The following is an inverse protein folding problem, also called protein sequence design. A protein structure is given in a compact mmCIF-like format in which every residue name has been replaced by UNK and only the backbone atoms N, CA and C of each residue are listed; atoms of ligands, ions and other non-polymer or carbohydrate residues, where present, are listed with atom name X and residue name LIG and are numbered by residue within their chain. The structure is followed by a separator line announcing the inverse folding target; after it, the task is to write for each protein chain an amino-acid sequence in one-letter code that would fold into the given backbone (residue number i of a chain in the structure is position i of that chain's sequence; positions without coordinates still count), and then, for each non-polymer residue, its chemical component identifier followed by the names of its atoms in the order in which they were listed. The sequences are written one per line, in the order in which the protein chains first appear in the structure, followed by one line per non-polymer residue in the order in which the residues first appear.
data_IF_154013530323
#
_entry.id   IF_154013530323
#
_cell.length_a   1.000
_cell.length_b   1.000
_cell.length_c   1.000
_cell.angle_alpha   90.00
_cell.angle_beta   90.00
_cell.angle_gamma   90.00
#
_symmetry.space_group_name_H-M   'P 1'
#
loop_
_entity.id
_entity.type
_entity.pdbx_description
1 polymer ?
#
# COMPACT_ATOMS: atom_id res chain seq x y z
N UNK A 1 -1.14 -24.98 -8.82
CA UNK A 1 0.19 -23.31 -8.37
C UNK A 1 -0.81 -22.20 -8.54
N UNK A 2 -0.40 -20.93 -7.39
CA UNK A 2 -1.16 -20.02 -7.33
C UNK A 2 -0.95 -19.12 -8.74
N UNK A 3 -1.92 -18.36 -8.95
CA UNK A 3 -1.88 -17.02 -9.85
C UNK A 3 -1.75 -16.43 -9.64
N UNK A 4 -1.06 -15.97 -8.01
CA UNK A 4 -1.10 -14.68 -7.10
C UNK A 4 0.43 -14.94 -6.42
N UNK A 5 1.53 -13.90 -6.80
CA UNK A 5 3.10 -14.55 -5.65
C UNK A 5 2.79 -13.19 -5.21
N UNK A 6 2.98 -13.32 -3.53
CA UNK A 6 3.27 -12.24 -2.66
C UNK A 6 4.53 -11.80 -2.46
N UNK A 7 4.82 -10.33 -2.83
CA UNK A 7 6.13 -10.11 -2.42
C UNK A 7 6.20 -9.55 -0.84
N UNK A 8 6.88 -10.13 0.04
CA UNK A 8 7.17 -9.32 1.18
C UNK A 8 5.95 -9.75 1.95
N UNK A 9 6.67 -9.90 3.60
CA UNK A 9 6.01 -10.42 4.70
C UNK A 9 5.66 -9.85 6.05
N UNK A 10 5.73 -8.37 5.65
CA UNK A 10 5.35 -7.06 6.34
C UNK A 10 3.96 -7.06 7.13
N UNK A 11 3.20 -6.29 7.76
CA UNK A 11 1.47 -6.58 8.29
C UNK A 11 0.82 -6.80 6.89
N UNK A 12 0.90 -5.77 6.04
CA UNK A 12 -0.14 -6.45 4.73
C UNK A 12 0.52 -7.43 3.80
N UNK A 13 1.39 -7.98 3.81
CA UNK A 13 1.74 -8.87 3.05
C UNK A 13 1.54 -10.05 3.78
N UNK A 14 1.63 -10.18 4.98
CA UNK A 14 1.19 -11.66 6.22
C UNK A 14 -0.51 -11.99 6.18
N UNK A 15 -0.97 -10.63 6.51
CA UNK A 15 -1.70 -11.23 5.94
C UNK A 15 -2.68 -11.09 5.21
N UNK A 16 -2.39 -11.04 4.01
CA UNK A 16 -3.04 -11.36 2.78
C UNK A 16 -2.57 -12.49 2.53
N UNK A 17 -1.35 -12.97 2.40
CA UNK A 17 -1.11 -14.59 2.88
C UNK A 17 -1.97 -15.55 3.79
N UNK A 18 -2.18 -15.44 5.09
CA UNK A 18 -3.34 -15.77 6.18
C UNK A 18 -4.72 -16.00 5.23
N UNK A 19 -5.04 -14.92 4.76
CA UNK A 19 -6.49 -14.83 4.13
C UNK A 19 -6.29 -15.44 2.94
N UNK A 20 -5.94 -15.59 2.07
CA UNK A 20 -5.73 -16.16 0.97
C UNK A 20 -5.28 -17.42 0.57
N UNK A 21 -4.25 -17.90 1.37
CA UNK A 21 -3.27 -19.06 1.41
C UNK A 21 -2.08 -18.74 0.15
N UNK A 22 -2.22 -17.57 -0.65
CA UNK A 22 -1.28 -17.38 -2.12
C UNK A 22 0.00 -17.99 -1.14
N UNK A 23 1.02 -18.18 -2.32
CA UNK A 23 2.21 -17.87 -1.97
C UNK A 23 3.04 -16.87 -2.08
N UNK A 24 4.18 -16.75 -1.14
CA UNK A 24 4.50 -15.68 -0.72
C UNK A 24 6.60 -16.03 -0.90
N UNK A 25 7.12 -14.69 -1.39
CA UNK A 25 8.00 -14.52 -1.35
C UNK A 25 8.89 -13.35 -0.12
N UNK A 26 9.73 -13.43 0.38
CA UNK A 26 10.11 -12.40 1.05
C UNK A 26 11.51 -12.45 1.54
N UNK A 27 12.40 -11.30 1.86
CA UNK A 27 13.91 -11.66 2.23
C UNK A 27 14.05 -12.83 3.33
N UNK A 28 13.61 -12.23 4.88
CA UNK A 28 13.36 -13.44 6.30
C UNK A 28 12.96 -14.57 5.35
N UNK A 29 12.08 -14.94 4.85
CA UNK A 29 11.97 -16.83 3.98
C UNK A 29 12.94 -16.89 3.12
N UNK A 30 13.42 -16.30 2.44
CA UNK A 30 14.44 -16.50 1.27
C UNK A 30 15.72 -16.60 1.77
N UNK A 31 15.94 -15.60 2.94
CA UNK A 31 17.42 -15.52 3.65
C UNK A 31 18.14 -14.85 2.59
N UNK A 32 17.60 -13.66 1.85
CA UNK A 32 18.20 -13.28 0.52
C UNK A 32 17.79 -11.84 0.84
N UNK A 33 19.29 -11.02 0.03
CA UNK A 33 18.87 -9.41 -0.22
C UNK A 33 17.35 -9.26 -1.17
N UNK A 34 17.19 -7.91 -1.06
CA UNK A 34 16.34 -7.49 -1.86
C UNK A 34 16.12 -7.65 -3.30
N UNK A 35 17.16 -7.36 -4.23
CA UNK A 35 17.44 -7.74 -5.34
C UNK A 35 17.35 -9.40 -5.42
N UNK A 36 18.03 -9.81 -4.72
CA UNK A 36 17.99 -11.58 -4.94
C UNK A 36 16.38 -12.31 -5.04
N UNK A 37 15.96 -11.08 -4.62
CA UNK A 37 14.06 -12.10 -5.06
C UNK A 37 13.64 -11.85 -6.34
N UNK A 38 14.27 -11.05 -6.89
CA UNK A 38 13.93 -10.80 -8.67
C UNK A 38 14.11 -11.81 -9.08
N UNK A 39 15.21 -12.80 -9.28
CA UNK A 39 14.99 -13.92 -10.14
C UNK A 39 14.15 -14.76 -9.76
N UNK A 40 13.44 -15.07 -8.76
CA UNK A 40 12.76 -15.65 -8.06
C UNK A 40 11.08 -15.52 -8.61
N UNK A 41 10.58 -13.75 -8.81
CA UNK A 41 9.64 -13.50 -8.87
C UNK A 41 9.48 -13.79 -10.46
N UNK A 42 10.80 -13.87 -11.43
CA UNK A 42 10.68 -14.20 -12.99
C UNK A 42 10.21 -14.88 -13.12
N UNK A 43 11.00 -16.48 -12.43
CA UNK A 43 10.59 -17.73 -12.84
C UNK A 43 9.62 -18.37 -11.78
N UNK A 44 8.77 -17.65 -11.70
CA UNK A 44 7.27 -18.53 -10.72
C UNK A 44 6.14 -17.99 -11.70
N UNK A 45 5.56 -19.45 -11.59
CA UNK A 45 4.32 -19.31 -12.50
C UNK A 45 3.45 -18.33 -12.45
N UNK A 46 3.64 -17.80 -11.51
CA UNK A 46 2.20 -16.66 -11.26
C UNK A 46 1.91 -15.54 -11.92
N UNK A 47 1.34 -15.10 -12.31
CA UNK A 47 1.14 -14.34 -13.64
C UNK A 47 0.71 -12.71 -12.92
N UNK A 48 -0.07 -12.67 -11.34
CA UNK A 48 0.00 -11.42 -10.42
C UNK A 48 1.07 -11.43 -9.87
N UNK A 49 1.66 -10.43 -9.47
CA UNK A 49 2.35 -10.33 -8.60
C UNK A 49 2.39 -8.79 -7.82
N UNK A 50 1.87 -9.34 -6.46
CA UNK A 50 1.36 -8.22 -5.16
C UNK A 50 2.87 -7.50 -4.66
N UNK A 51 3.64 -6.56 -4.70
CA UNK A 51 4.31 -6.15 -3.64
C UNK A 51 3.93 -5.58 -2.96
N UNK A 52 3.98 -6.35 -1.93
CA UNK A 52 3.91 -5.69 -0.51
C UNK A 52 5.42 -4.84 0.05
N UNK A 53 6.24 -4.75 -0.67
CA UNK A 53 7.72 -4.49 0.06
C UNK A 53 8.01 -2.97 0.00
N UNK A 54 8.19 -2.55 1.49
CA UNK A 54 8.44 -1.21 1.64
C UNK A 54 9.16 -0.79 2.76
N UNK A 55 10.00 -0.29 2.89
CA UNK A 55 10.04 0.79 4.26
C UNK A 55 9.35 1.59 4.68
N UNK A 56 8.28 1.18 5.43
CA UNK A 56 7.45 2.42 6.54
C UNK A 56 7.47 2.77 7.50
N UNK A 57 9.19 3.49 7.23
CA UNK A 57 9.31 4.29 8.97
C UNK A 57 9.26 5.61 7.90
N UNK A 58 7.68 6.27 7.88
CA UNK A 58 7.36 7.23 7.11
C UNK A 58 8.22 8.50 8.03
N UNK A 59 8.37 8.66 9.07
CA UNK A 59 9.05 9.83 9.70
C UNK A 59 10.76 9.51 10.14
N UNK A 60 11.08 8.71 9.19
CA UNK A 60 12.65 8.63 9.06
C UNK A 60 13.27 9.93 8.34
N UNK A 61 14.31 10.25 8.59
CA UNK A 61 15.21 10.58 7.80
C UNK A 61 16.33 9.90 6.51
N UNK A 62 16.11 8.55 6.82
CA UNK A 62 17.25 7.91 6.08
C UNK A 62 16.70 7.67 4.45
N UNK A 63 17.00 8.69 4.12
CA UNK A 63 16.55 8.90 2.43
C UNK A 63 17.57 7.80 1.60
N UNK A 64 18.31 7.43 2.28
CA UNK A 64 18.99 6.21 0.99
C UNK A 64 18.25 4.88 1.60
N UNK A 65 17.71 4.72 2.68
CA UNK A 65 16.95 3.64 2.52
C UNK A 65 15.00 3.60 1.83
N UNK A 66 14.83 4.61 2.25
CA UNK A 66 13.35 4.97 1.55
C UNK A 66 13.51 4.82 0.05
N UNK A 67 14.56 5.83 -0.83
CA UNK A 67 14.53 5.69 -2.29
C UNK A 67 14.93 4.22 -2.54
N UNK A 68 15.87 3.10 -1.94
CA UNK A 68 16.36 1.93 -2.31
C UNK A 68 15.24 1.07 -2.23
N UNK A 69 14.51 1.09 -1.14
CA UNK A 69 13.65 -0.24 -0.94
C UNK A 69 11.82 0.59 -1.78
N UNK A 70 12.00 1.72 -1.67
CA UNK A 70 10.41 1.78 -2.30
C UNK A 70 10.46 2.68 -3.56
N UNK A 71 11.33 2.79 -4.33
CA UNK A 71 11.60 3.46 -5.62
C UNK A 71 12.53 2.89 -6.50
N UNK A 72 13.83 2.49 -5.89
CA UNK A 72 15.20 1.78 -6.92
C UNK A 72 14.18 0.54 -7.03
N UNK A 73 14.34 -0.01 -5.98
CA UNK A 73 13.44 -1.87 -6.13
C UNK A 73 12.30 -1.87 -7.29
N UNK A 74 11.67 -0.92 -7.11
CA UNK A 74 10.38 -0.86 -7.84
C UNK A 74 10.48 -0.69 -9.08
N UNK A 75 11.89 0.63 -9.56
CA UNK A 75 12.26 0.45 -10.87
C UNK A 75 12.72 -1.23 -11.60
N UNK A 76 13.54 -1.51 -10.92
CA UNK A 76 14.29 -2.92 -11.05
C UNK A 76 13.06 -4.41 -11.48
N UNK A 77 11.77 -4.42 -10.37
CA UNK A 77 10.80 -5.00 -10.42
C UNK A 77 9.97 -4.56 -12.00
N UNK A 78 9.24 -3.43 -11.95
CA UNK A 78 8.79 -2.88 -13.12
C UNK A 78 9.80 -3.38 -14.24
N UNK A 79 10.67 -2.76 -14.68
CA UNK A 79 11.54 -3.06 -15.93
C UNK A 79 11.71 -4.71 -16.42
N UNK A 80 11.86 -5.36 -15.22
CA UNK A 80 12.28 -7.63 -14.94
C UNK A 80 10.80 -7.62 -15.40
N UNK A 81 9.35 -7.75 -14.79
CA UNK A 81 7.87 -7.56 -15.21
C UNK A 81 7.70 -7.48 -16.52
N UNK A 82 8.23 -6.70 -17.17
CA UNK A 82 8.19 -6.11 -18.50
C UNK A 82 8.81 -7.13 -19.63
N UNK A 83 10.10 -7.34 -19.36
CA UNK A 83 10.77 -8.06 -19.87
C UNK A 83 10.63 -9.91 -20.11
N UNK A 84 9.77 -10.13 -19.32
CA UNK A 84 8.66 -11.07 -19.47
C UNK A 84 7.85 -11.15 -20.12
N UNK A 85 7.01 -10.17 -20.17
CA UNK A 85 5.90 -10.05 -20.56
C UNK A 85 4.21 -10.11 -20.91
N UNK A 86 3.98 -11.44 -19.81
CA UNK A 86 2.71 -11.90 -19.27
C UNK A 86 2.60 -11.36 -17.84
N UNK A 87 2.91 -10.70 -17.10
CA UNK A 87 2.81 -10.19 -15.30
C UNK A 87 1.92 -9.00 -15.41
N UNK A 88 1.67 -9.66 -14.54
CA UNK A 88 0.33 -8.20 -13.69
C UNK A 88 1.06 -7.56 -12.03
N UNK A 89 1.62 -5.89 -12.34
CA UNK A 89 2.23 -5.85 -11.17
C UNK A 89 0.85 -5.25 -10.01
N UNK A 90 0.74 -5.81 -9.50
CA UNK A 90 -0.17 -4.81 -8.03
C UNK A 90 1.06 -4.81 -7.07
N UNK A 91 0.95 -2.98 -7.29
CA UNK A 91 1.60 -2.26 -5.98
C UNK A 91 0.87 -1.55 -4.90
N UNK A 92 1.57 -2.25 -3.63
CA UNK A 92 0.62 -1.14 -2.67
C UNK A 92 1.67 0.09 -2.50
N UNK A 93 1.16 1.06 -2.81
CA UNK A 93 1.30 2.57 -2.67
C UNK A 93 0.46 2.75 -1.75
N UNK A 94 0.34 4.27 -1.16
CA UNK A 94 -0.16 4.91 0.22
C UNK A 94 -1.22 6.10 -0.39
N UNK A 95 -1.76 6.71 1.06
CA UNK A 95 -2.69 7.69 1.05
C UNK A 95 -1.78 8.65 0.88
N UNK A 96 -0.51 9.07 1.08
CA UNK A 96 0.16 10.33 1.76
C UNK A 96 1.08 10.79 0.76
N UNK A 97 0.90 9.94 -0.52
CA UNK A 97 1.11 11.02 -1.85
C UNK A 97 -0.33 11.90 -2.37
N UNK A 98 -1.10 12.23 -1.48
CA UNK A 98 -1.96 13.37 -1.61
C UNK A 98 -1.92 14.48 -0.67
N UNK A 99 -0.83 13.80 0.06
CA UNK A 99 -0.72 14.49 1.37
C UNK A 99 -0.75 16.21 1.51
N UNK A 100 -0.48 16.70 0.50
CA UNK A 100 -0.67 18.36 0.08
C UNK A 100 -1.76 18.63 -0.79
N UNK A 101 -2.67 17.93 -1.70
CA UNK A 101 -3.51 18.09 -2.14
C UNK A 101 -4.91 18.47 -1.40
N UNK A 102 -6.05 18.66 -2.43
CA UNK A 102 -7.52 18.72 -2.04
C UNK A 102 -8.09 17.53 -1.27
N UNK A 103 -8.94 17.48 -0.20
CA UNK A 103 -9.73 16.73 0.75
C UNK A 103 -10.23 15.72 -0.53
N UNK A 104 -10.54 14.54 -0.23
CA UNK A 104 -11.60 13.83 -0.96
C UNK A 104 -11.05 13.57 -2.44
N UNK A 105 -9.59 13.28 -2.59
CA UNK A 105 -8.60 12.99 -3.52
C UNK A 105 -8.52 11.87 -4.50
N UNK A 106 -9.30 11.86 -5.69
CA UNK A 106 -9.59 11.60 -6.59
C UNK A 106 -8.28 10.77 -6.95
N UNK A 107 -8.04 9.77 -7.83
CA UNK A 107 -7.33 8.69 -8.81
C UNK A 107 -6.11 9.58 -9.80
N UNK A 108 -6.91 10.60 -10.24
CA UNK A 108 -6.81 11.13 -11.22
C UNK A 108 -6.21 13.22 -10.72
N UNK A 109 -6.36 13.13 -9.31
CA UNK A 109 -5.25 14.10 -8.96
C UNK A 109 -4.11 14.19 -8.79
N UNK A 110 -3.36 15.30 -9.03
CA UNK A 110 -2.06 14.91 -9.11
C UNK A 110 -1.25 14.94 -8.03
N UNK A 111 -0.59 13.62 -7.64
CA UNK A 111 -0.02 13.59 -6.13
C UNK A 111 1.18 14.43 -6.05
N UNK A 112 1.13 15.34 -4.86
CA UNK A 112 2.49 16.58 -4.96
C UNK A 112 3.20 16.42 -3.76
N UNK A 113 4.27 17.06 -4.07
CA UNK A 113 5.39 17.02 -2.73
C UNK A 113 4.71 16.65 -1.32
N UNK A 114 5.39 15.80 -0.78
CA UNK A 114 5.08 15.23 0.33
C UNK A 114 6.43 15.62 1.28
N UNK A 115 5.90 15.56 2.25
CA UNK A 115 7.33 16.57 3.50
C UNK A 115 7.79 15.40 4.04
N UNK A 116 7.84 13.90 4.07
CA UNK A 116 8.17 12.77 4.10
C UNK A 116 9.52 12.14 3.36
N UNK A 117 10.16 11.51 3.10
CA UNK A 117 11.03 10.72 2.12
C UNK A 117 10.30 9.82 1.75
N UNK A 118 9.72 9.09 2.69
CA UNK A 118 8.34 7.46 2.77
C UNK A 118 7.32 8.52 1.72
N UNK A 119 6.54 9.38 1.89
CA UNK A 119 5.70 9.93 0.51
C UNK A 119 6.21 10.09 -0.38
N UNK A 120 7.52 10.53 -0.17
CA UNK A 120 8.39 11.10 -2.03
C UNK A 120 8.50 10.06 -2.13
N UNK A 121 9.49 9.01 -1.75
CA UNK A 121 9.76 7.67 -2.82
C UNK A 121 8.53 6.84 -3.20
N UNK A 122 7.90 7.09 -2.63
CA UNK A 122 6.41 6.33 -2.93
C UNK A 122 5.89 7.40 -4.36
N UNK A 123 5.93 8.23 -4.31
CA UNK A 123 4.88 9.50 -5.06
C UNK A 123 5.88 8.90 -7.25
N UNK A 124 7.28 8.15 -6.36
CA UNK A 124 8.30 8.45 -7.46
C UNK A 124 7.96 6.95 -8.51
N UNK A 125 7.65 6.17 -7.22
CA UNK A 125 7.17 4.96 -7.34
C UNK A 125 6.28 4.48 -8.52
N UNK A 126 5.00 5.49 -7.82
CA UNK A 126 3.74 5.11 -8.85
C UNK A 126 3.36 5.86 -10.16
N UNK A 127 4.50 6.78 -10.01
CA UNK A 127 4.62 7.64 -11.51
C UNK A 127 5.76 6.82 -12.83
N UNK A 128 6.66 5.96 -11.92
CA UNK A 128 7.47 5.32 -12.88
C UNK A 128 6.17 4.08 -13.47
N UNK A 129 5.66 3.09 -11.95
CA UNK A 129 4.54 2.58 -12.73
C UNK A 129 4.24 2.70 -13.74
N UNK A 130 3.20 4.02 -13.58
CA UNK A 130 2.00 4.67 -14.57
C UNK A 130 2.53 4.77 -15.88
N UNK A 131 4.32 4.88 -16.29
CA UNK A 131 4.76 5.55 -17.52
C UNK A 131 5.35 4.21 -17.89
N UNK A 132 5.83 3.17 -17.26
CA UNK A 132 6.86 2.30 -17.84
C UNK A 132 6.15 0.57 -17.36
N UNK A 133 4.98 0.55 -16.89
CA UNK A 133 4.32 -0.98 -16.45
C UNK A 133 3.73 -0.97 -17.36
N UNK A 134 3.94 -2.51 -18.02
CA UNK A 134 2.94 -2.70 -19.27
C UNK A 134 1.39 -3.50 -19.06
N UNK A 135 1.49 -3.77 -17.79
CA UNK A 135 0.05 -4.09 -16.89
C UNK A 135 -0.09 -3.94 -15.37
N UNK A 136 -0.33 -3.10 -14.64
CA UNK A 136 -0.56 -2.80 -13.65
C UNK A 136 -1.99 -2.54 -12.59
N UNK A 137 -1.96 -2.65 -11.45
CA UNK A 137 -2.32 -1.95 -10.45
C UNK A 137 -1.97 -1.27 -9.75
N UNK A 138 -2.12 0.11 -9.19
CA UNK A 138 -1.89 0.63 -7.92
C UNK A 138 -3.12 1.08 -6.54
N UNK A 139 -2.78 0.60 -5.81
CA UNK A 139 -3.39 0.60 -4.24
C UNK A 139 -2.98 1.44 -3.89
N UNK A 140 -3.22 2.72 -3.84
CA UNK A 140 -3.15 3.93 -2.82
C UNK A 140 -4.13 3.51 -1.11
N UNK A 141 -3.25 3.26 -0.39
CA UNK A 141 -4.26 2.70 1.04
C UNK A 141 -3.18 2.78 2.01
N UNK A 142 -3.77 2.82 3.40
CA UNK A 142 -3.37 2.85 4.89
C UNK A 142 -3.80 1.87 5.17
N UNK A 143 -3.55 0.99 6.25
CA UNK A 143 -3.53 0.32 7.29
C UNK A 143 -3.30 0.16 8.55
N UNK A 144 -4.49 -0.60 9.68
CA UNK A 144 -3.26 -0.06 10.55
C UNK A 144 -3.80 -1.77 11.24
N UNK A 145 -2.54 -2.22 11.95
CA UNK A 145 -2.64 -3.61 13.05
C UNK A 145 -4.07 -3.90 14.01
N UNK A 146 -4.83 -5.11 13.85
CA UNK A 146 -5.81 -5.00 14.72
C UNK A 146 -5.53 -6.58 15.90
N UNK A 147 -5.79 -6.30 16.69
CA UNK A 147 -6.51 -4.64 17.41
C UNK A 147 -5.57 -3.53 17.70
N UNK A 148 -5.63 -2.40 17.54
CA UNK A 148 -5.06 -1.32 17.73
C UNK A 148 -3.55 -1.56 18.99
N UNK A 149 -3.02 -1.14 18.14
CA UNK A 149 -1.71 -1.63 19.43
C UNK A 149 -1.11 -0.67 20.53
N UNK A 150 -1.85 0.61 20.72
CA UNK A 150 -1.15 1.80 21.05
C UNK A 150 -1.96 2.23 22.32
N UNK A 151 -1.76 3.08 22.93
CA UNK A 151 -2.07 2.87 24.14
C UNK A 151 -2.73 4.92 24.08
N UNK A 152 -2.40 5.63 22.77
CA UNK A 152 -2.76 7.14 22.61
C UNK A 152 -3.08 6.40 20.98
N UNK A 153 -4.27 7.66 20.20
CA UNK A 153 -4.42 7.91 19.14
C UNK A 153 -4.68 9.10 18.62
N UNK A 154 -4.27 9.49 17.54
CA UNK A 154 -4.40 10.76 17.37
C UNK A 154 -5.63 11.22 16.86
N UNK A 155 -6.23 11.84 17.19
CA UNK A 155 -7.45 12.76 17.17
C UNK A 155 -7.59 13.59 16.05
N UNK A 156 -6.70 14.49 15.23
CA UNK A 156 -6.78 15.67 14.49
C UNK A 156 -6.36 14.85 13.32
N UNK A 157 -5.85 13.66 13.34
CA UNK A 157 -5.21 12.99 12.06
C UNK A 157 -6.28 11.78 11.27
N UNK A 158 -6.94 12.70 10.31
CA UNK A 158 -8.32 12.00 9.77
C UNK A 158 -7.67 11.54 8.16
N UNK A 159 -8.27 10.63 8.05
CA UNK A 159 -7.89 9.71 6.41
C UNK A 159 -9.05 8.26 6.07
N UNK A 160 -8.74 7.76 5.37
CA UNK A 160 -9.67 6.29 5.07
C UNK A 160 -9.01 5.13 5.89
N UNK A 161 -8.48 5.55 7.26
CA UNK A 161 -7.98 4.48 8.11
C UNK A 161 -9.15 3.33 7.90
N UNK A 162 -8.68 1.88 7.83
CA UNK A 162 -8.87 0.55 8.32
C UNK A 162 -7.77 -0.46 9.20
N UNK A 163 -8.41 -1.38 9.57
CA UNK A 163 -7.41 -2.49 10.02
C UNK A 163 -7.31 -3.53 8.76
N UNK A 164 -6.00 -4.24 8.76
CA UNK A 164 -5.42 -4.61 7.64
C UNK A 164 -6.44 -5.59 7.42
N UNK A 165 -6.94 -6.49 8.30
CA UNK A 165 -7.92 -7.69 8.08
C UNK A 165 -8.80 -7.08 6.79
N UNK A 166 -9.55 -5.91 7.76
CA UNK A 166 -10.56 -5.54 6.45
C UNK A 166 -10.01 -4.90 5.00
N UNK A 167 -8.87 -4.02 5.13
CA UNK A 167 -8.39 -3.65 3.80
C UNK A 167 -7.86 -4.85 3.05
N UNK A 168 -7.68 -5.73 3.93
CA UNK A 168 -7.24 -6.87 2.68
C UNK A 168 -8.59 -7.74 2.13
N UNK A 169 -9.08 -7.95 2.67
CA UNK A 169 -10.63 -7.96 2.02
C UNK A 169 -10.91 -7.45 0.49
N UNK A 170 -10.89 -5.79 0.78
CA UNK A 170 -10.78 -5.08 -0.24
C UNK A 170 -9.87 -5.20 -1.81
N UNK A 171 -8.95 -5.36 -1.17
CA UNK A 171 -7.36 -5.86 -1.64
C UNK A 171 -7.69 -7.01 -2.41
N UNK A 172 -7.75 -8.25 -2.08
CA UNK A 172 -8.57 -9.55 -2.35
C UNK A 172 -9.32 -9.12 -3.74
N UNK A 173 -10.63 -8.77 -3.44
CA UNK A 173 -11.51 -8.14 -4.42
C UNK A 173 -10.69 -7.32 -5.50
N UNK A 174 -10.01 -6.70 -5.14
CA UNK A 174 -9.65 -6.13 -6.63
C UNK A 174 -8.69 -6.79 -7.17
N UNK A 175 -7.92 -7.73 -6.57
CA UNK A 175 -7.15 -8.39 -7.03
C UNK A 175 -7.64 -9.46 -7.91
N UNK A 176 -8.28 -9.56 -7.86
CA UNK A 176 -9.56 -11.11 -8.47
C UNK A 176 -10.12 -10.49 -9.48
N UNK A 177 -10.57 -9.23 -9.47
CA UNK A 177 -11.15 -8.07 -10.41
C UNK A 177 -10.18 -7.65 -11.83
N UNK A 178 -10.67 -7.80 -12.83
CA UNK A 178 -10.02 -6.99 -14.31
C UNK A 178 -9.32 -5.61 -13.38
N UNK A 179 -9.59 -4.89 -12.84
CA UNK A 179 -8.99 -3.72 -12.30
C UNK A 179 -7.86 -3.50 -13.05
N UNK A 180 -7.32 -2.14 -13.31
CA UNK A 180 -5.73 -1.74 -13.67
C UNK A 180 -5.92 -0.20 -13.42
N UNK A 181 -4.48 0.45 -13.61
CA UNK A 181 -4.55 1.72 -13.02
C UNK A 181 -4.17 2.01 -12.06
N UNK A 182 -4.62 3.08 -11.25
CA UNK A 182 -4.41 3.40 -10.13
C UNK A 182 -6.18 3.43 -9.08
N UNK A 183 -6.18 2.71 -8.05
CA UNK A 183 -7.33 2.50 -7.39
C UNK A 183 -6.95 3.13 -5.86
N UNK A 184 -7.92 4.46 -5.51
CA UNK A 184 -7.86 4.24 -3.89
C UNK A 184 -8.47 3.70 -3.24
N UNK A 185 -7.83 2.43 -2.24
CA UNK A 185 -8.55 1.95 -1.24
C UNK A 185 -8.42 1.99 0.60
N UNK A 186 -9.77 2.77 0.96
CA UNK A 186 -9.86 2.73 2.47
C UNK A 186 -10.81 2.46 2.81
N UNK A 187 -11.41 2.60 3.94
CA UNK A 187 -12.84 2.92 4.79
C UNK A 187 -13.29 4.03 4.42
N UNK A 188 -14.65 4.36 5.25
CA UNK A 188 -14.57 5.82 5.27
C UNK A 188 -13.69 6.32 5.84
N UNK A 189 -13.46 8.25 5.96
CA UNK A 189 -13.25 9.06 6.19
C UNK A 189 -13.45 8.96 7.87
N UNK A 190 -12.30 8.66 8.84
CA UNK A 190 -12.18 8.68 9.68
C UNK A 190 -10.68 9.02 10.61
N UNK A 191 -11.41 9.50 12.06
CA UNK A 191 -10.20 9.92 12.83
C UNK A 191 -9.27 8.76 13.31
N UNK A 192 -7.95 8.56 13.36
CA UNK A 192 -7.19 7.69 14.07
C UNK A 192 -7.50 7.32 15.02
N UNK A 193 -8.07 8.13 16.19
CA UNK A 193 -8.71 8.12 17.70
C UNK A 193 -9.91 7.33 17.26
N UNK A 194 -10.74 7.65 16.55
CA UNK A 194 -12.25 7.24 16.43
C UNK A 194 -12.04 4.82 15.98
N UNK A 195 -11.06 5.21 14.87
CA UNK A 195 -10.76 3.86 14.31
C UNK A 195 -10.38 2.78 15.67
N UNK A 196 -8.81 3.80 16.18
CA UNK A 196 -8.42 2.97 17.42
C UNK A 196 -9.71 2.71 18.56
N UNK A 197 -11.02 3.21 18.96
CA UNK A 197 -11.84 3.19 20.08
C UNK A 197 -12.38 1.79 19.25
N UNK A 198 -12.80 1.75 18.03
CA UNK A 198 -13.49 0.31 17.44
C UNK A 198 -12.95 -1.10 18.64
N UNK A 199 -11.44 -1.14 19.00
CA UNK A 199 -11.12 -2.48 19.32
C UNK A 199 -9.94 -1.87 20.55
N UNK A 200 -10.04 -0.79 20.79
CA UNK A 200 -9.06 -0.58 21.94
C UNK A 200 -10.02 0.43 22.61
N UNK A 201 -10.82 -0.10 23.36
CA UNK A 201 -11.43 0.87 24.64
C UNK A 201 -10.63 1.84 24.99
N UNK A 202 -9.77 1.52 26.16
CA UNK A 202 -8.87 2.04 26.69
C UNK A 202 -7.74 3.16 26.35
N UNK A 203 -7.79 3.13 24.99
CA UNK A 203 -6.93 4.34 24.14
C UNK A 203 -7.54 5.63 24.41
N UNK A 204 -6.17 6.59 24.58
CA UNK A 204 -6.42 8.00 24.70
C UNK A 204 -6.32 8.51 23.44
N UNK A 205 -6.84 9.93 23.92
CA UNK A 205 -6.74 10.70 22.59
C UNK A 205 -5.25 11.43 22.64
N UNK A 206 -4.52 11.98 21.80
CA UNK A 206 -3.46 12.78 21.50
C UNK A 206 -3.52 13.91 20.57
N UNK A 207 -2.92 14.64 19.89
CA UNK A 207 -2.66 15.38 18.84
C UNK A 207 -1.56 15.02 17.90
N UNK A 208 -1.10 14.92 17.10
CA UNK A 208 -0.19 14.70 16.10
C UNK A 208 0.71 16.09 15.53
N UNK A 209 1.61 16.17 16.36
CA UNK A 209 2.20 17.09 16.40
C UNK A 209 3.40 17.17 15.34
N UNK A 210 3.54 16.25 14.48
CA UNK A 210 4.86 16.03 13.40
C UNK A 210 4.19 16.80 12.12
N UNK A 211 5.70 17.25 11.56
CA UNK A 211 5.11 18.17 10.29
C UNK A 211 4.19 17.71 8.99
N UNK A 212 3.48 16.97 9.51
CA UNK A 212 2.51 15.85 8.50
C UNK A 212 1.14 16.41 8.26
N UNK A 213 0.46 16.49 7.08
CA UNK A 213 -0.64 17.25 6.79
C UNK A 213 -1.81 15.94 7.77
N UNK A 214 -3.27 16.62 8.59
CA UNK A 214 -3.50 15.45 9.13
C UNK A 214 -4.96 15.85 8.83
N UNK A 215 -5.32 15.84 7.79
CA UNK A 215 -6.05 15.53 6.74
C UNK A 215 -5.84 14.81 5.44
N UNK A 216 -5.66 13.49 5.42
CA UNK A 216 -5.41 12.82 3.98
C UNK A 216 -6.73 12.12 3.32
N UNK A 217 -8.01 12.59 2.90
CA UNK A 217 -8.74 11.63 2.57
C UNK A 217 -8.82 11.43 1.25
N UNK A 218 -9.05 10.24 0.60
CA UNK A 218 -9.49 9.78 -0.48
C UNK A 218 -11.09 9.47 -1.03
N UNK A 219 -11.20 9.71 -2.15
CA UNK A 219 -12.72 9.42 -3.02
C UNK A 219 -12.19 7.85 -3.19
N UNK A 220 -13.21 7.23 -2.10
CA UNK A 220 -13.21 5.56 -2.63
C UNK A 220 -14.34 5.19 -3.73
N UNK A 221 -15.07 5.73 -4.40
CA UNK A 221 -15.93 5.24 -5.16
C UNK A 221 -15.89 4.69 -6.13
N UNK A 222 -14.48 4.75 -7.06
CA UNK A 222 -13.86 3.70 -8.14
C UNK A 222 -13.59 2.27 -7.27
N UNK A 223 -13.22 2.28 -5.87
CA UNK A 223 -12.87 0.92 -5.48
C UNK A 223 -14.35 0.68 -5.06
N UNK A 224 -15.36 0.98 -4.25
CA UNK A 224 -16.28 0.60 -4.43
C UNK A 224 -17.19 -0.07 -4.99
N UNK A 225 -17.47 0.85 -6.50
CA UNK A 225 -18.01 0.12 -7.73
C UNK A 225 -16.98 -1.12 -8.38
N UNK A 226 -15.87 -1.46 -8.59
CA UNK A 226 -15.36 -2.81 -8.60
C UNK A 226 -15.60 -3.56 -8.17
N UNK A 227 -15.56 -3.32 -6.82
CA UNK A 227 -16.03 -4.29 -5.90
C UNK A 227 -17.31 -4.68 -4.96
N UNK A 228 -18.30 -4.10 -6.00
CA UNK A 228 -19.95 -4.25 -5.26
C UNK A 228 -19.80 -3.48 -4.01
N UNK A 229 -19.20 -2.87 -3.08
CA UNK A 229 -19.15 -2.37 -1.79
C UNK A 229 -20.31 -1.61 -1.87
N UNK A 230 -21.61 -1.78 -1.41
CA UNK A 230 -22.50 -0.81 -1.37
C UNK A 230 -22.66 0.39 -0.23
N UNK A 231 -23.21 1.65 -0.53
CA UNK A 231 -22.94 2.26 0.78
C UNK A 231 -23.66 2.16 1.71
#
# INVERSE_FOLDING_TARGET
MSEVLVLGDGLLGSELVKQTGWEYVSRKKNQKGLYSLLPIVLFHDANIIVNCIANTDTYSNDKDSMMEVNYKFVVELVDELNSVGNKKLVHISTDYVYSNSIQYAKETDVPSHNATWYGYSKILADGYIENFSNDYLICRMTHKPNPFPYDKAWRNQIGNFDYVDKQVKRLVELIKSDATGVVNVGGEAISMYELAKETNKSVEWNECDYPVPNVVTMNIDKMKDIINESN
#
